data_IF_168961650238
#
_entry.id   IF_168961650238
#
_cell.length_a   1.000
_cell.length_b   1.000
_cell.length_c   1.000
_cell.angle_alpha   90.00
_cell.angle_beta   90.00
_cell.angle_gamma   90.00
#
_symmetry.space_group_name_H-M   'P 1'
#
loop_
_entity.id
_entity.type
_entity.pdbx_description
1 polymer ?
#
# COMPACT_ATOMS: atom_id res chain seq x y z
N UNK A 1 28.04 28.23 31.69
CA UNK A 1 29.31 27.25 31.41
C UNK A 1 28.26 26.25 30.63
N UNK A 2 29.05 26.48 29.56
CA UNK A 2 28.82 25.77 27.85
C UNK A 2 29.05 24.51 28.17
N UNK A 3 28.12 23.42 27.74
CA UNK A 3 29.04 22.25 27.15
C UNK A 3 28.19 22.00 25.81
N UNK A 4 30.21 21.76 25.26
CA UNK A 4 29.98 21.56 24.46
C UNK A 4 29.43 19.77 23.95
N UNK A 5 28.72 19.06 23.69
CA UNK A 5 27.70 17.85 23.28
C UNK A 5 29.13 17.28 21.87
N UNK A 6 30.22 16.27 21.69
CA UNK A 6 30.33 15.63 20.70
C UNK A 6 29.47 14.88 20.12
N UNK A 7 29.80 15.06 18.68
CA UNK A 7 28.26 13.36 18.24
C UNK A 7 28.95 12.54 18.10
N UNK A 8 28.55 11.28 18.35
CA UNK A 8 28.92 9.33 18.18
C UNK A 8 28.61 8.65 19.19
N UNK A 9 28.59 9.31 20.38
CA UNK A 9 28.40 7.75 21.77
C UNK A 9 26.75 7.29 21.58
N UNK A 10 26.85 5.95 21.11
CA UNK A 10 25.82 4.78 21.57
C UNK A 10 25.46 5.29 22.87
N UNK A 11 24.17 5.60 23.61
CA UNK A 11 23.72 5.83 24.87
C UNK A 11 23.25 4.63 25.11
N UNK A 12 23.74 2.95 25.47
CA UNK A 12 23.05 2.18 25.90
C UNK A 12 23.70 1.65 27.31
N UNK A 13 22.52 1.73 28.21
CA UNK A 13 23.01 1.25 29.30
C UNK A 13 22.67 -0.68 29.83
N UNK A 14 24.14 -0.91 30.42
CA UNK A 14 24.16 -2.55 29.64
C UNK A 14 24.39 -3.12 31.22
N UNK A 15 23.74 -3.97 31.73
CA UNK A 15 24.69 -4.67 32.68
C UNK A 15 24.94 -6.44 32.52
N UNK A 16 26.02 -6.86 31.78
CA UNK A 16 26.45 -7.85 31.53
C UNK A 16 26.59 -9.24 32.30
N UNK A 17 25.94 -10.39 32.03
CA UNK A 17 26.84 -11.90 31.94
C UNK A 17 26.59 -12.49 30.71
N UNK A 18 27.58 -12.73 30.47
CA UNK A 18 28.10 -13.64 29.18
C UNK A 18 28.12 -15.23 29.47
N UNK A 19 26.99 -15.48 28.68
CA UNK A 19 27.55 -17.34 27.87
C UNK A 19 28.29 -17.70 26.94
N UNK A 20 29.00 -18.50 26.71
CA UNK A 20 29.47 -18.79 25.20
C UNK A 20 29.35 -20.18 25.05
N UNK A 21 28.80 -20.54 24.14
CA UNK A 21 28.44 -21.93 23.66
C UNK A 21 29.71 -22.38 22.29
N UNK A 22 30.15 -23.39 22.44
CA UNK A 22 31.15 -23.97 21.43
C UNK A 22 30.67 -25.12 20.89
N UNK A 23 30.31 -25.00 19.81
CA UNK A 23 30.04 -26.08 18.90
C UNK A 23 31.35 -26.43 17.64
N UNK A 24 31.98 -27.16 18.93
CA UNK A 24 32.80 -28.30 17.51
C UNK A 24 32.15 -28.92 16.52
N UNK A 25 32.23 -28.41 15.70
CA UNK A 25 31.79 -29.77 14.03
C UNK A 25 33.58 -30.08 13.61
N UNK A 26 33.39 -31.80 13.84
CA UNK A 26 34.70 -32.40 12.94
C UNK A 26 34.42 -32.69 11.71
N UNK A 27 34.70 -32.13 10.91
CA UNK A 27 35.31 -32.77 9.57
C UNK A 27 36.63 -34.19 9.94
N UNK A 28 36.55 -35.35 9.28
CA UNK A 28 37.42 -36.41 9.35
C UNK A 28 38.63 -35.35 7.90
N UNK A 29 39.55 -35.05 8.50
CA UNK A 29 40.78 -34.62 8.03
C UNK A 29 40.90 -33.11 7.68
N UNK A 30 40.68 -32.40 8.56
CA UNK A 30 41.08 -30.88 8.65
C UNK A 30 40.86 -30.67 9.99
N UNK A 31 41.91 -29.77 10.45
CA UNK A 31 42.26 -28.63 11.91
C UNK A 31 40.44 -28.11 12.29
N UNK A 32 40.14 -28.31 13.30
CA UNK A 32 38.97 -27.43 13.69
C UNK A 32 38.78 -26.46 13.72
N UNK A 33 37.82 -25.57 12.50
CA UNK A 33 37.71 -24.63 12.41
C UNK A 33 36.41 -24.10 13.81
N UNK A 34 36.51 -23.25 14.48
CA UNK A 34 35.79 -23.04 15.67
C UNK A 34 34.93 -21.78 14.78
N UNK A 35 33.48 -22.08 14.62
CA UNK A 35 32.79 -20.93 14.49
C UNK A 35 32.08 -20.61 15.53
N UNK A 36 33.07 -19.18 16.59
CA UNK A 36 32.05 -18.56 17.49
C UNK A 36 30.75 -18.38 16.90
N UNK A 37 29.54 -18.60 16.86
CA UNK A 37 28.63 -17.58 16.88
C UNK A 37 27.82 -17.45 17.99
N UNK A 38 28.89 -16.39 18.72
CA UNK A 38 28.08 -15.95 20.09
C UNK A 38 26.14 -15.30 19.45
N UNK A 39 25.49 -15.97 20.55
CA UNK A 39 24.17 -15.26 20.41
C UNK A 39 23.96 -15.80 21.86
N UNK A 40 24.02 -13.95 22.58
CA UNK A 40 23.08 -13.43 23.55
C UNK A 40 21.81 -13.55 23.62
N UNK A 41 21.95 -14.91 24.69
CA UNK A 41 20.54 -14.91 25.24
C UNK A 41 20.79 -14.13 26.77
N UNK A 42 20.78 -12.98 26.72
CA UNK A 42 20.08 -12.43 27.47
C UNK A 42 18.13 -12.31 28.01
N UNK A 43 18.03 -12.55 29.25
CA UNK A 43 16.13 -11.80 29.01
C UNK A 43 15.83 -10.28 29.26
N UNK A 44 16.87 -9.59 28.81
CA UNK A 44 17.01 -8.14 29.56
C UNK A 44 16.38 -7.22 27.97
N UNK A 45 15.42 -6.61 28.67
CA UNK A 45 14.33 -5.76 27.85
C UNK A 45 15.47 -3.91 27.43
N UNK A 46 16.09 -4.25 26.63
CA UNK A 46 17.08 -3.25 26.50
C UNK A 46 16.12 -2.01 25.97
N UNK A 47 16.16 -0.70 26.42
CA UNK A 47 15.32 -0.01 26.16
C UNK A 47 16.49 0.89 24.88
N UNK A 48 16.25 1.19 23.81
CA UNK A 48 16.96 1.86 22.64
C UNK A 48 15.99 3.25 22.15
N UNK A 49 16.76 4.38 22.41
CA UNK A 49 16.36 5.39 21.93
C UNK A 49 16.59 6.15 20.58
N UNK A 50 17.43 5.35 20.08
CA UNK A 50 17.73 5.38 18.38
C UNK A 50 16.94 4.27 17.59
N UNK A 51 16.34 5.18 16.48
CA UNK A 51 15.40 4.21 15.56
C UNK A 51 16.64 2.81 14.92
N UNK A 52 15.44 1.73 14.34
CA UNK A 52 16.69 0.65 13.97
C UNK A 52 17.62 1.25 12.50
N UNK A 53 18.72 0.93 12.18
CA UNK A 53 19.33 1.52 11.31
C UNK A 53 19.46 0.44 9.97
N UNK A 54 18.34 -0.90 10.24
CA UNK A 54 18.49 -1.75 9.26
C UNK A 54 17.48 -1.53 8.03
N UNK A 55 18.71 -1.65 7.01
CA UNK A 55 17.66 -1.59 6.26
C UNK A 55 16.79 -2.86 5.38
N UNK A 56 15.50 -2.59 5.95
CA UNK A 56 14.29 -4.04 5.26
C UNK A 56 14.20 -3.92 3.73
N UNK A 57 14.08 -5.56 3.27
CA UNK A 57 13.30 -5.07 2.35
C UNK A 57 12.03 -5.27 1.80
N UNK A 58 11.74 -4.60 0.91
CA UNK A 58 10.23 -4.35 0.21
C UNK A 58 9.63 -4.89 -0.97
N UNK A 59 8.74 -5.40 -1.31
CA UNK A 59 7.95 -6.12 -2.66
C UNK A 59 8.63 -7.11 -2.66
N UNK A 60 8.98 -7.66 -4.10
CA UNK A 60 9.67 -8.99 -4.49
C UNK A 60 10.18 -9.50 -3.61
N UNK A 61 11.74 -8.33 -3.28
CA UNK A 61 12.60 -8.77 -2.24
C UNK A 61 12.36 -9.15 -0.66
N UNK A 62 11.11 -8.79 -0.24
CA UNK A 62 10.83 -9.04 0.71
C UNK A 62 9.66 -10.12 0.74
N UNK A 63 9.23 -10.54 -0.73
CA UNK A 63 8.33 -11.90 -0.90
C UNK A 63 9.13 -13.02 -0.82
N UNK A 64 10.28 -13.05 -1.49
CA UNK A 64 11.17 -13.92 -1.39
C UNK A 64 11.69 -14.10 0.15
N UNK A 65 12.14 -13.32 0.81
CA UNK A 65 12.60 -13.07 2.37
C UNK A 65 11.81 -13.70 3.11
N UNK A 66 10.34 -13.91 2.68
CA UNK A 66 9.10 -14.10 3.20
C UNK A 66 8.65 -15.78 3.27
N UNK A 67 9.17 -16.11 2.13
CA UNK A 67 9.28 -17.60 1.10
C UNK A 67 10.05 -18.12 1.45
N UNK A 68 11.43 -17.69 2.05
CA UNK A 68 12.72 -17.78 2.63
C UNK A 68 12.71 -19.12 3.30
N UNK A 69 13.49 -19.83 3.81
CA UNK A 69 13.41 -21.25 4.57
C UNK A 69 14.73 -20.82 5.84
N UNK A 70 13.98 -20.90 7.03
CA UNK A 70 14.66 -21.42 8.58
C UNK A 70 15.49 -22.76 8.47
N UNK A 71 17.12 -23.32 8.39
CA UNK A 71 17.60 -24.10 9.04
C UNK A 71 17.27 -24.99 9.95
N UNK A 72 16.52 -24.04 11.09
CA UNK A 72 16.09 -24.16 12.54
C UNK A 72 16.29 -23.20 13.59
N UNK A 73 15.58 -23.39 14.41
CA UNK A 73 15.63 -22.41 15.28
C UNK A 73 15.26 -22.94 17.10
N UNK A 74 15.47 -22.48 17.83
CA UNK A 74 15.17 -23.16 19.54
C UNK A 74 14.94 -21.83 20.54
N UNK A 75 14.04 -20.95 20.27
CA UNK A 75 13.87 -20.34 21.48
C UNK A 75 13.25 -20.82 22.54
N UNK A 76 14.09 -20.67 23.51
CA UNK A 76 13.39 -21.28 25.49
C UNK A 76 13.11 -19.54 26.40
N UNK A 77 11.80 -19.38 26.44
CA UNK A 77 11.52 -18.48 27.30
C UNK A 77 11.83 -17.53 26.72
N UNK A 78 12.20 -16.86 25.71
CA UNK A 78 12.55 -15.86 25.29
C UNK A 78 11.35 -14.76 25.15
N UNK A 79 11.76 -13.53 25.39
CA UNK A 79 10.33 -12.80 25.42
C UNK A 79 10.52 -12.61 24.04
N UNK A 80 8.69 -12.51 23.06
CA UNK A 80 8.24 -11.91 22.21
C UNK A 80 9.30 -11.05 20.62
N UNK A 81 9.46 -9.67 21.69
CA UNK A 81 9.94 -8.51 20.95
C UNK A 81 11.07 -9.11 20.36
N UNK A 82 11.96 -9.78 21.04
CA UNK A 82 13.72 -10.40 21.25
C UNK A 82 13.85 -11.06 19.88
N UNK A 83 12.68 -12.08 20.13
CA UNK A 83 12.66 -13.19 18.89
C UNK A 83 12.26 -12.50 17.29
N UNK A 84 10.93 -11.33 17.49
CA UNK A 84 10.50 -10.79 16.15
C UNK A 84 11.33 -9.80 15.56
N UNK A 85 12.88 -8.88 16.72
CA UNK A 85 13.73 -8.29 16.11
C UNK A 85 14.72 -8.97 15.52
N UNK A 86 15.07 -10.25 15.95
CA UNK A 86 16.03 -11.80 15.49
C UNK A 86 15.29 -11.49 14.04
N UNK A 87 14.48 -12.35 14.12
CA UNK A 87 13.63 -12.72 12.88
C UNK A 87 14.17 -11.26 11.89
N UNK A 88 13.41 -10.68 12.09
CA UNK A 88 13.40 -9.67 11.37
C UNK A 88 14.77 -8.93 10.81
N UNK A 89 15.84 -9.03 11.80
CA UNK A 89 17.14 -8.45 11.17
C UNK A 89 18.05 -9.60 10.20
N UNK A 90 17.26 -10.69 10.79
CA UNK A 90 17.99 -11.80 10.36
C UNK A 90 17.32 -11.94 8.73
N UNK A 91 16.59 -11.71 8.22
CA UNK A 91 15.52 -11.86 6.66
C UNK A 91 15.58 -10.36 6.62
N UNK A 92 15.53 -9.40 7.16
CA UNK A 92 15.89 -8.15 6.62
C UNK A 92 13.72 -7.95 6.38
N UNK A 93 13.15 -8.37 7.17
CA UNK A 93 11.46 -7.79 7.36
C UNK A 93 11.24 -6.94 8.08
N UNK A 94 10.33 -5.93 7.67
CA UNK A 94 10.09 -5.22 9.19
C UNK A 94 8.80 -5.79 9.90
N UNK A 95 8.83 -6.12 10.99
CA UNK A 95 8.05 -7.17 12.05
C UNK A 95 7.36 -6.22 12.99
N UNK A 96 6.31 -5.92 13.41
CA UNK A 96 6.11 -4.87 14.09
C UNK A 96 4.74 -5.75 14.97
N UNK A 97 4.88 -5.42 16.41
CA UNK A 97 3.68 -6.16 17.46
C UNK A 97 3.09 -4.90 17.69
N UNK A 98 1.40 -5.70 17.15
CA UNK A 98 0.62 -4.60 17.65
C UNK A 98 0.84 -3.97 19.56
N UNK A 99 0.10 -3.24 19.88
CA UNK A 99 0.26 -2.49 21.23
C UNK A 99 -0.61 -3.71 21.93
N UNK A 100 -0.81 -4.62 21.92
CA UNK A 100 -2.48 -5.47 22.30
C UNK A 100 -1.81 -6.48 21.80
N UNK A 101 -1.14 -6.72 22.33
CA UNK A 101 -0.16 -8.33 22.33
C UNK A 101 1.03 -7.76 23.35
N UNK A 102 1.31 -8.32 24.75
CA UNK A 102 2.33 -8.32 25.22
C UNK A 102 3.94 -8.86 24.65
N UNK A 103 4.45 -7.43 24.35
CA UNK A 103 6.11 -8.13 23.68
C UNK A 103 7.23 -8.34 24.53
N UNK A 104 6.65 -8.74 25.88
CA UNK A 104 7.68 -9.18 27.16
C UNK A 104 7.01 -10.83 27.06
N UNK A 105 6.02 -11.36 26.36
CA UNK A 105 5.25 -12.74 26.68
C UNK A 105 6.50 -13.78 26.39
N UNK A 106 7.27 -14.45 27.11
CA UNK A 106 8.21 -15.64 27.26
C UNK A 106 7.53 -16.84 25.71
N UNK A 107 8.12 -16.66 24.52
CA UNK A 107 8.38 -17.85 23.52
C UNK A 107 9.29 -18.86 23.62
N UNK A 108 8.45 -20.25 23.54
CA UNK A 108 9.08 -21.28 23.57
C UNK A 108 8.85 -22.10 22.46
N UNK A 109 9.66 -22.27 21.32
CA UNK A 109 9.17 -22.51 20.46
C UNK A 109 10.62 -23.47 19.73
N UNK A 110 10.78 -24.61 19.33
CA UNK A 110 11.36 -25.68 18.43
C UNK A 110 10.77 -25.31 16.99
N UNK A 111 11.75 -24.99 16.31
CA UNK A 111 11.43 -25.22 14.84
C UNK A 111 12.35 -25.81 14.23
N UNK A 112 12.31 -27.30 13.24
CA UNK A 112 12.97 -28.12 12.17
C UNK A 112 12.69 -26.75 10.85
N UNK A 113 13.65 -27.46 10.42
CA UNK A 113 13.51 -26.48 8.63
C UNK A 113 12.07 -26.25 8.16
N UNK A 114 11.89 -24.70 8.02
CA UNK A 114 10.22 -23.90 8.09
C UNK A 114 10.64 -22.68 7.16
N UNK A 115 9.99 -22.34 6.38
CA UNK A 115 9.50 -21.15 5.98
C UNK A 115 9.53 -19.78 6.79
N UNK A 116 10.13 -19.12 6.54
CA UNK A 116 10.09 -17.79 7.94
C UNK A 116 8.52 -17.64 7.82
N UNK A 117 7.72 -17.17 7.03
CA UNK A 117 6.13 -17.39 7.29
C UNK A 117 5.73 -18.01 7.90
N UNK A 118 5.80 -19.55 7.61
CA UNK A 118 5.41 -20.38 8.78
C UNK A 118 6.38 -20.52 10.13
N UNK A 119 7.34 -20.01 10.53
CA UNK A 119 7.75 -19.31 11.54
C UNK A 119 6.90 -18.30 12.33
N UNK A 120 6.75 -17.28 11.59
CA UNK A 120 6.25 -16.26 12.39
C UNK A 120 4.95 -16.22 12.50
N UNK A 121 4.18 -16.77 11.81
CA UNK A 121 2.79 -17.41 11.42
C UNK A 121 2.22 -18.08 13.29
N UNK A 122 3.51 -19.16 13.52
CA UNK A 122 3.60 -19.83 14.93
C UNK A 122 3.86 -19.16 15.87
N UNK A 123 4.90 -18.07 15.98
CA UNK A 123 5.86 -16.90 17.18
C UNK A 123 4.13 -16.17 17.37
N UNK A 124 3.81 -15.71 16.65
CA UNK A 124 2.30 -14.87 16.78
C UNK A 124 1.07 -15.58 16.83
N UNK A 125 0.60 -16.90 16.51
CA UNK A 125 0.08 -17.97 17.73
C UNK A 125 0.42 -18.15 18.24
N UNK A 126 1.41 -18.32 19.31
CA UNK A 126 1.80 -18.75 20.63
C UNK A 126 1.71 -17.60 21.16
N UNK A 127 1.82 -16.32 21.27
CA UNK A 127 1.69 -15.16 21.64
C UNK A 127 0.20 -14.51 21.35
N UNK A 128 -1.11 -15.69 21.48
CA UNK A 128 -2.10 -15.43 20.82
C UNK A 128 -3.08 -14.34 19.94
N UNK A 129 -1.95 -14.16 18.75
CA UNK A 129 -2.00 -13.22 17.54
C UNK A 129 -2.25 -14.21 16.62
N UNK A 130 -2.46 -13.44 15.41
CA UNK A 130 -2.52 -14.02 13.84
C UNK A 130 -1.40 -12.79 13.13
N UNK A 131 -0.32 -12.97 11.65
CA UNK A 131 -0.06 -11.99 11.23
C UNK A 131 -0.67 -11.59 9.69
N UNK A 132 -0.56 -10.10 9.77
CA UNK A 132 -0.83 -9.76 8.45
C UNK A 132 0.61 -9.52 7.81
N UNK A 133 0.49 -9.41 6.64
CA UNK A 133 1.61 -9.08 5.61
C UNK A 133 0.94 -8.09 4.28
N UNK A 134 2.29 -6.97 4.28
CA UNK A 134 2.25 -5.90 2.79
C UNK A 134 3.48 -5.31 2.72
N UNK A 135 3.92 -5.54 1.20
CA UNK A 135 5.15 -5.14 1.06
C UNK A 135 6.10 -4.52 2.07
N UNK A 136 6.03 -5.60 2.63
CA UNK A 136 7.55 -6.49 3.40
C UNK A 136 7.33 -5.69 4.83
N UNK A 137 6.23 -5.46 5.50
CA UNK A 137 6.27 -5.28 6.52
C UNK A 137 4.69 -6.24 7.23
N UNK A 138 5.26 -7.12 8.25
CA UNK A 138 4.48 -7.91 8.90
C UNK A 138 4.22 -7.20 10.21
N UNK A 139 2.62 -7.66 10.44
CA UNK A 139 2.25 -6.90 11.09
C UNK A 139 1.76 -8.18 12.22
N UNK A 140 2.30 -8.58 13.46
CA UNK A 140 1.78 -9.56 14.39
C UNK A 140 0.57 -8.62 15.35
N UNK A 141 -0.79 -9.21 15.03
CA UNK A 141 -1.83 -8.42 15.74
C UNK A 141 -3.30 -9.72 16.26
N UNK A 142 -4.31 -8.83 17.36
CA UNK A 142 -5.07 -9.58 17.49
C UNK A 142 -5.84 -10.17 16.28
N UNK A 143 -6.25 -11.49 16.30
CA UNK A 143 -6.96 -11.97 15.07
C UNK A 143 -7.57 -10.78 14.28
N UNK A 144 -8.66 -10.00 15.06
CA UNK A 144 -9.54 -9.05 14.30
C UNK A 144 -8.68 -8.31 13.37
N UNK A 145 -8.01 -7.42 13.97
CA UNK A 145 -7.22 -6.75 13.69
C UNK A 145 -6.17 -7.39 12.37
N UNK A 146 -5.47 -8.38 12.45
CA UNK A 146 -4.83 -9.38 11.51
C UNK A 146 -5.67 -9.29 10.31
N UNK A 147 -7.10 -9.67 10.23
CA UNK A 147 -7.81 -9.65 9.80
C UNK A 147 -8.58 -8.90 8.48
N UNK A 148 -8.26 -8.24 9.33
CA UNK A 148 -9.31 -6.19 9.03
C UNK A 148 -7.75 -5.79 8.26
N UNK A 149 -6.59 -6.41 8.16
CA UNK A 149 -5.58 -4.89 7.87
C UNK A 149 -5.63 -4.71 6.02
N UNK A 150 -5.29 -5.95 5.69
CA UNK A 150 -5.48 -6.10 4.22
C UNK A 150 -6.56 -5.52 3.33
N UNK A 151 -7.97 -5.81 4.02
CA UNK A 151 -9.31 -4.88 3.30
C UNK A 151 -8.96 -3.43 3.86
N UNK A 152 -8.52 -3.34 4.85
CA UNK A 152 -8.51 -1.81 5.12
C UNK A 152 -7.61 -1.27 4.53
N UNK A 153 -6.19 -1.71 3.99
CA UNK A 153 -5.07 -1.12 3.48
C UNK A 153 -5.49 -0.84 2.23
N UNK A 154 -6.37 -1.58 1.70
CA UNK A 154 -6.63 -1.78 -0.12
C UNK A 154 -7.97 -0.45 -0.43
N UNK A 155 -8.52 -0.26 0.86
CA UNK A 155 -9.48 0.52 0.79
C UNK A 155 -9.53 1.95 1.17
N UNK A 156 -8.03 2.08 2.19
CA UNK A 156 -7.99 3.17 2.29
C UNK A 156 -6.76 4.04 0.83
N UNK A 157 -6.11 2.93 0.54
CA UNK A 157 -5.15 3.37 -1.00
C UNK A 157 -6.15 3.19 -2.12
N UNK A 158 -7.43 3.11 -2.64
CA UNK A 158 -8.34 3.57 -3.46
C UNK A 158 -9.02 4.31 -3.19
N UNK A 159 -9.35 5.10 -1.85
CA UNK A 159 -9.70 6.32 -1.28
C UNK A 159 -8.67 6.97 -1.40
N UNK A 160 -7.20 6.78 -1.03
CA UNK A 160 -6.05 7.96 -1.52
C UNK A 160 -6.12 8.33 -2.90
N UNK A 161 -6.51 6.97 -3.75
CA UNK A 161 -6.21 7.27 -4.90
C UNK A 161 -7.36 8.15 -6.08
N UNK A 162 -8.28 8.04 -5.21
CA UNK A 162 -9.45 9.02 -5.84
C UNK A 162 -9.79 10.34 -5.82
N UNK A 163 -8.34 10.77 -5.05
CA UNK A 163 -8.33 12.22 -4.31
C UNK A 163 -6.99 13.08 -4.71
N UNK A 164 -5.93 12.41 -4.99
CA UNK A 164 -4.67 12.28 -5.64
C UNK A 164 -4.58 12.85 -6.95
N UNK A 165 -4.07 14.26 -6.71
CA UNK A 165 -3.56 14.97 -8.09
C UNK A 165 -2.44 14.01 -8.81
N UNK A 166 -2.11 14.83 -9.45
CA UNK A 166 -1.19 14.48 -10.55
C UNK A 166 0.07 14.22 -10.20
N UNK A 167 0.52 14.97 -9.02
CA UNK A 167 1.81 15.43 -7.91
C UNK A 167 1.79 14.70 -7.01
N UNK A 168 1.16 12.93 -7.21
CA UNK A 168 0.72 11.97 -5.87
C UNK A 168 1.95 12.34 -5.00
N UNK A 169 2.12 12.81 -3.85
CA UNK A 169 3.21 12.85 -2.26
C UNK A 169 2.52 11.68 -1.76
N UNK A 170 0.81 11.43 -1.92
CA UNK A 170 0.18 10.22 -1.08
C UNK A 170 1.12 8.62 -1.60
N UNK A 171 1.28 8.67 -3.00
CA UNK A 171 1.21 6.98 -3.44
C UNK A 171 3.30 7.17 -3.24
N UNK A 172 3.84 8.40 -2.97
CA UNK A 172 5.38 7.75 -2.46
C UNK A 172 5.73 6.95 -1.48
N UNK A 173 6.22 6.21 -1.62
CA UNK A 173 7.11 5.45 -0.62
C UNK A 173 8.25 6.07 -0.06
N UNK A 174 7.59 6.04 1.41
CA UNK A 174 8.81 6.70 2.35
C UNK A 174 8.72 6.16 3.77
N UNK A 175 10.34 5.76 4.63
CA UNK A 175 10.36 5.06 5.05
C UNK A 175 10.48 5.62 6.55
N UNK A 176 9.50 4.90 7.79
CA UNK A 176 9.79 5.70 8.60
C UNK A 176 9.96 4.98 9.63
N UNK A 177 10.92 5.60 10.71
CA UNK A 177 11.29 4.87 12.06
C UNK A 177 11.50 5.84 13.24
N UNK A 178 11.00 5.00 14.49
CA UNK A 178 11.20 5.43 15.78
C UNK A 178 11.81 4.31 16.55
N UNK A 179 12.20 5.75 17.42
CA UNK A 179 12.99 3.97 18.88
C UNK A 179 11.61 3.91 19.71
N UNK A 180 12.40 3.62 20.72
CA UNK A 180 11.64 2.58 22.02
C UNK A 180 10.81 4.53 22.51
N UNK A 181 9.96 3.76 23.38
CA UNK A 181 8.79 5.32 23.64
C UNK A 181 8.42 5.88 23.36
N UNK A 182 8.36 6.01 22.04
CA UNK A 182 7.50 7.13 20.67
C UNK A 182 5.81 6.94 20.99
N UNK A 183 5.63 7.88 20.88
CA UNK A 183 4.05 8.14 21.07
C UNK A 183 3.62 8.39 19.65
N UNK A 184 2.55 7.01 19.81
CA UNK A 184 1.96 6.84 18.20
C UNK A 184 1.12 8.06 17.53
N UNK A 185 0.52 9.16 18.06
CA UNK A 185 0.26 10.71 17.98
C UNK A 185 1.18 11.02 17.34
N UNK A 186 2.59 11.21 17.83
CA UNK A 186 3.33 11.63 17.35
C UNK A 186 4.12 11.10 15.77
N UNK A 187 4.03 9.82 15.65
CA UNK A 187 4.65 8.67 14.90
C UNK A 187 3.19 9.42 13.46
N UNK A 188 1.80 9.01 13.69
CA UNK A 188 1.19 9.37 12.88
C UNK A 188 1.02 11.13 12.45
N UNK A 189 1.76 11.79 13.35
CA UNK A 189 1.33 13.24 12.92
C UNK A 189 2.81 13.42 12.24
N UNK A 190 3.81 12.94 11.73
CA UNK A 190 5.13 12.66 11.26
C UNK A 190 4.66 11.99 10.25
N UNK A 191 4.05 11.01 9.73
CA UNK A 191 3.09 10.70 8.60
C UNK A 191 2.62 11.47 7.96
N UNK A 192 1.66 11.88 8.55
CA UNK A 192 0.77 12.93 8.17
C UNK A 192 1.68 14.20 7.28
N UNK A 193 2.65 14.52 8.01
CA UNK A 193 3.31 15.66 7.87
C UNK A 193 4.26 15.88 6.28
N UNK A 194 5.21 14.46 6.35
CA UNK A 194 5.60 13.83 5.42
C UNK A 194 4.69 13.70 4.12
N UNK A 195 4.02 13.36 3.88
CA UNK A 195 2.46 12.93 3.42
C UNK A 195 1.50 14.52 2.53
N UNK A 196 1.99 15.29 3.23
CA UNK A 196 1.69 16.76 3.11
C UNK A 196 -0.35 16.52 3.58
N UNK A 197 -0.16 15.88 4.80
CA UNK A 197 -1.77 15.82 5.49
C UNK A 197 -1.58 16.17 6.43
N UNK A 198 -3.51 16.81 7.00
CA UNK A 198 -3.32 17.52 8.19
C UNK A 198 -4.45 16.54 9.13
N UNK A 199 -3.97 16.24 10.01
CA UNK A 199 -4.94 14.84 11.28
C UNK A 199 -5.58 16.28 11.59
N UNK A 200 -7.39 16.16 11.51
CA UNK A 200 -8.24 16.99 12.27
C UNK A 200 -8.68 16.54 14.02
N UNK A 201 -8.19 15.43 13.80
CA UNK A 201 -8.47 15.04 15.71
C UNK A 201 -7.79 13.70 16.01
N UNK A 202 -6.24 14.47 16.07
CA UNK A 202 -5.06 14.01 16.74
C UNK A 202 -5.21 12.98 18.15
N UNK A 203 -6.10 13.45 19.36
CA UNK A 203 -7.13 12.84 20.17
C UNK A 203 -7.23 11.58 20.25
N UNK A 204 -7.97 11.51 18.77
CA UNK A 204 -8.64 9.70 18.32
C UNK A 204 -7.80 8.76 18.80
N UNK A 205 -6.45 9.20 18.76
CA UNK A 205 -5.07 8.33 19.01
C UNK A 205 -4.82 8.71 20.37
N UNK A 206 -5.04 7.58 21.32
CA UNK A 206 -5.05 7.74 22.66
C UNK A 206 -3.03 7.97 23.07
N UNK A 207 -2.81 8.24 24.38
CA UNK A 207 -1.02 8.31 24.43
C UNK A 207 -0.96 6.65 25.06
N UNK A 208 0.08 6.57 24.11
CA UNK A 208 0.52 5.34 24.58
C UNK A 208 2.49 4.69 24.07
N UNK A 209 2.96 4.38 24.56
CA UNK A 209 4.69 4.51 24.46
C UNK A 209 4.84 2.89 24.00
N UNK A 210 5.00 3.22 22.08
CA UNK A 210 5.51 1.83 21.14
C UNK A 210 6.68 1.79 21.52
N UNK A 211 6.97 0.49 21.27
CA UNK A 211 8.37 0.49 20.69
C UNK A 211 9.05 0.45 19.94
N UNK A 212 10.10 0.46 19.55
CA UNK A 212 10.91 0.70 18.14
C UNK A 212 10.46 -0.18 17.27
N UNK A 213 10.53 0.54 16.04
CA UNK A 213 9.96 0.06 14.62
C UNK A 213 10.29 0.76 13.49
N UNK A 214 10.25 0.23 12.43
CA UNK A 214 10.20 0.83 11.05
C UNK A 214 8.77 0.09 10.03
N UNK A 215 8.86 1.02 9.29
CA UNK A 215 7.76 1.13 8.53
C UNK A 215 8.39 1.11 7.37
N UNK A 216 9.24 0.06 6.41
CA UNK A 216 10.08 0.49 5.23
C UNK A 216 9.33 0.63 4.03
N UNK A 217 9.88 2.02 2.62
CA UNK A 217 9.49 2.13 1.81
C UNK A 217 7.42 2.19 1.79
N UNK A 218 6.65 2.49 2.42
CA UNK A 218 5.30 2.67 3.14
C UNK A 218 5.09 3.83 2.36
N UNK A 219 3.93 3.85 1.47
CA UNK A 219 2.88 4.83 0.74
C UNK A 219 1.68 5.61 1.97
N UNK A 220 1.20 5.99 1.93
CA UNK A 220 0.64 7.01 2.85
C UNK A 220 -0.79 6.08 3.65
N UNK A 221 -1.26 5.20 2.21
CA UNK A 221 -2.24 4.24 3.30
C UNK A 221 -1.57 3.25 3.87
N UNK A 222 -0.29 2.54 3.59
CA UNK A 222 0.02 1.30 4.41
C UNK A 222 0.45 2.29 5.80
N UNK A 223 1.34 3.18 5.79
CA UNK A 223 1.62 3.84 7.21
C UNK A 223 0.68 4.26 8.04
N UNK A 224 -0.42 4.80 7.45
CA UNK A 224 -1.77 5.06 8.55
C UNK A 224 -2.65 3.74 9.16
N UNK A 225 -2.14 3.14 8.16
CA UNK A 225 -3.07 1.82 8.06
C UNK A 225 -2.35 1.06 9.70
N UNK A 226 -1.15 0.90 9.25
CA UNK A 226 0.04 0.13 10.04
C UNK A 226 -0.42 0.74 11.77
N UNK A 227 -0.16 1.94 11.70
CA UNK A 227 -0.27 2.75 12.98
C UNK A 227 -1.98 2.51 13.85
N UNK A 228 -3.01 3.04 12.88
CA UNK A 228 -4.03 3.66 13.32
C UNK A 228 -5.07 1.67 13.35
N UNK A 229 -4.77 0.62 12.85
CA UNK A 229 -5.40 -0.32 13.36
C UNK A 229 -4.98 -1.11 14.61
N UNK A 230 -4.04 -0.55 15.01
CA UNK A 230 -3.87 -1.18 16.44
C UNK A 230 -4.98 0.06 17.38
N UNK A 231 -5.47 0.47 17.24
CA UNK A 231 -6.06 1.38 17.86
C UNK A 231 -8.20 1.67 17.25
N UNK A 232 -8.45 0.39 16.67
CA UNK A 232 -9.45 0.14 15.56
C UNK A 232 -9.60 1.32 14.97
N UNK A 233 -8.85 1.88 14.65
CA UNK A 233 -9.31 3.21 14.06
C UNK A 233 -8.83 3.02 12.26
N UNK A 234 -9.48 3.70 11.77
CA UNK A 234 -9.16 4.00 10.23
C UNK A 234 -9.17 5.77 9.76
N UNK A 235 -8.70 5.82 8.81
CA UNK A 235 -8.86 7.26 8.03
C UNK A 235 -10.06 7.46 7.25
N UNK A 236 -10.59 8.49 7.35
CA UNK A 236 -11.98 9.17 5.98
C UNK A 236 -10.49 10.35 5.67
N UNK A 237 -10.69 10.79 4.62
CA UNK A 237 -9.51 11.60 3.69
C UNK A 237 -10.17 12.31 2.66
N UNK A 238 -10.66 13.69 3.08
CA UNK A 238 -11.57 14.57 2.53
C UNK A 238 -11.29 14.54 0.71
N UNK A 239 -12.06 15.91 0.22
CA UNK A 239 -12.22 15.86 -1.69
C UNK A 239 -10.58 16.25 -1.55
N UNK A 240 -9.99 17.21 -1.01
CA UNK A 240 -9.29 17.91 -1.10
C UNK A 240 -7.66 17.47 -1.17
N UNK A 241 -8.03 16.31 -1.08
CA UNK A 241 -6.67 14.82 -0.47
C UNK A 241 -5.58 15.35 0.69
N UNK A 242 -5.78 16.63 1.31
CA UNK A 242 -5.33 16.92 2.58
C UNK A 242 -5.67 16.98 3.90
N UNK A 243 -6.84 16.55 3.96
CA UNK A 243 -7.05 16.94 5.53
C UNK A 243 -7.45 15.25 6.15
N UNK A 244 -7.00 14.47 6.99
CA UNK A 244 -7.64 13.22 7.43
C UNK A 244 -8.11 13.35 8.50
N UNK A 245 -9.40 13.01 8.65
CA UNK A 245 -9.73 12.26 9.92
C UNK A 245 -9.87 10.80 10.50
N UNK A 246 -9.60 11.17 11.64
CA UNK A 246 -9.57 9.69 12.10
C UNK A 246 -10.94 8.81 12.60
N UNK A 247 -11.24 8.12 12.29
CA UNK A 247 -12.93 7.20 12.31
C UNK A 247 -12.44 5.88 12.80
N UNK A 248 -13.36 5.45 13.68
CA UNK A 248 -13.80 4.25 14.00
C UNK A 248 -13.51 3.26 12.18
N UNK A 249 -13.10 1.76 12.48
CA UNK A 249 -13.18 0.93 11.78
C UNK A 249 -14.49 0.35 11.15
N UNK A 250 -15.52 0.58 10.21
CA UNK A 250 -16.37 0.55 9.53
C UNK A 250 -16.59 -1.37 9.85
N UNK A 251 -17.90 -1.40 10.01
CA UNK A 251 -18.14 -2.97 10.53
C UNK A 251 -17.80 -4.17 9.13
N UNK A 252 -18.23 -3.10 8.38
CA UNK A 252 -18.06 -3.73 6.21
C UNK A 252 -17.06 -3.18 5.95
N UNK A 253 -15.99 -3.46 5.38
CA UNK A 253 -15.15 -3.19 4.58
C UNK A 253 -14.99 -3.77 3.47
N UNK A 254 -15.59 -2.78 2.65
CA UNK A 254 -15.66 -2.66 1.07
C UNK A 254 -14.51 -2.42 0.15
N UNK A 255 -13.90 -2.76 -0.88
CA UNK A 255 -13.44 -1.60 -1.48
C UNK A 255 -13.06 -2.37 -2.95
N UNK A 256 -12.64 -1.74 -4.17
CA UNK A 256 -12.92 -1.86 -5.67
C UNK A 256 -11.29 -2.53 -5.83
N UNK A 257 -11.74 -3.30 -6.87
CA UNK A 257 -10.82 -4.08 -7.78
C UNK A 257 -10.90 -4.71 -9.15
N UNK A 258 -9.97 -4.54 -10.40
CA UNK A 258 -10.42 -5.45 -11.19
C UNK A 258 -9.93 -6.39 -11.56
N UNK A 259 -10.34 -7.03 -12.10
CA UNK A 259 -10.60 -8.31 -12.75
C UNK A 259 -10.39 -8.98 -14.04
N UNK A 260 -10.05 -9.45 -15.17
CA UNK A 260 -9.93 -10.16 -16.73
C UNK A 260 -10.64 -11.25 -16.70
N UNK A 261 -11.55 -11.80 -16.38
CA UNK A 261 -12.11 -13.06 -16.41
C UNK A 261 -12.12 -13.34 -18.36
N UNK A 262 -11.47 -14.58 -18.27
CA UNK A 262 -11.88 -15.41 -19.62
C UNK A 262 -13.19 -15.06 -20.70
N UNK A 263 -13.96 -15.61 -20.21
CA UNK A 263 -15.63 -14.83 -20.42
C UNK A 263 -16.14 -13.59 -20.13
N UNK A 264 -16.82 -13.09 -20.47
CA UNK A 264 -17.87 -11.81 -19.59
C UNK A 264 -18.69 -11.97 -20.69
N UNK A 265 -20.23 -11.87 -20.57
CA UNK A 265 -21.34 -12.26 -21.25
C UNK A 265 -22.48 -11.56 -20.37
N UNK A 266 -23.44 -10.88 -20.52
CA UNK A 266 -24.62 -10.82 -19.81
C UNK A 266 -25.42 -11.78 -18.99
N UNK A 267 -25.06 -13.25 -19.17
CA UNK A 267 -26.04 -14.05 -18.77
C UNK A 267 -24.70 -14.20 -17.74
N UNK A 268 -23.64 -14.12 -17.94
CA UNK A 268 -22.60 -14.11 -16.65
C UNK A 268 -22.77 -13.24 -15.60
N UNK A 269 -22.73 -12.15 -15.91
CA UNK A 269 -23.16 -10.57 -15.15
C UNK A 269 -24.35 -11.16 -14.21
N UNK A 270 -25.42 -11.28 -14.93
CA UNK A 270 -26.40 -11.83 -14.36
C UNK A 270 -26.06 -13.12 -13.26
N UNK A 271 -25.54 -13.79 -13.15
CA UNK A 271 -25.35 -14.95 -12.42
C UNK A 271 -24.40 -14.10 -11.45
N UNK A 272 -23.67 -13.61 -11.85
CA UNK A 272 -22.47 -13.04 -10.76
C UNK A 272 -22.79 -12.30 -9.99
N UNK A 273 -24.09 -11.21 -10.19
CA UNK A 273 -25.15 -10.40 -9.37
C UNK A 273 -26.03 -11.15 -8.50
N UNK A 274 -26.40 -12.52 -8.89
CA UNK A 274 -27.27 -13.27 -8.23
C UNK A 274 -26.15 -14.57 -7.09
N UNK A 275 -25.41 -13.89 -7.32
CA UNK A 275 -24.64 -15.00 -6.59
C UNK A 275 -23.49 -14.11 -5.17
N UNK A 276 -23.28 -13.02 -5.61
CA UNK A 276 -22.85 -12.00 -4.55
C UNK A 276 -23.37 -10.66 -4.95
N UNK A 277 -25.04 -10.91 -3.83
CA UNK A 277 -26.07 -9.86 -3.91
C UNK A 277 -25.22 -8.23 -3.31
N UNK A 278 -24.33 -8.38 -2.55
CA UNK A 278 -23.80 -7.31 -1.73
C UNK A 278 -22.93 -6.90 -2.13
N UNK A 279 -22.28 -7.15 -3.70
CA UNK A 279 -21.42 -7.17 -4.11
C UNK A 279 -21.76 -6.16 -5.02
N UNK A 280 -20.99 -5.13 -6.14
CA UNK A 280 -21.21 -4.10 -7.05
C UNK A 280 -20.23 -5.06 -8.40
N UNK A 281 -20.89 -4.47 -9.94
CA UNK A 281 -19.75 -5.25 -10.48
C UNK A 281 -20.52 -4.50 -11.87
N UNK A 282 -19.39 -3.60 -12.09
CA UNK A 282 -19.18 -2.68 -13.15
C UNK A 282 -18.35 -3.21 -14.41
N UNK A 283 -18.82 -3.16 -15.78
CA UNK A 283 -17.95 -3.98 -16.64
C UNK A 283 -18.04 -3.37 -17.64
N UNK A 284 -16.37 -3.22 -18.25
CA UNK A 284 -15.50 -2.12 -19.09
C UNK A 284 -15.29 -3.24 -20.22
N UNK A 285 -15.69 -3.44 -21.60
CA UNK A 285 -15.30 -4.31 -22.78
C UNK A 285 -15.13 -5.54 -21.72
N UNK A 286 -13.81 -6.43 -21.24
CA UNK A 286 -13.48 -7.38 -20.85
C UNK A 286 -12.49 -7.48 -19.43
N UNK A 287 -13.06 -6.26 -18.88
CA UNK A 287 -12.46 -5.56 -17.37
C UNK A 287 -13.89 -5.88 -16.61
N UNK A 288 -14.02 -6.34 -15.65
CA UNK A 288 -14.79 -6.50 -14.25
C UNK A 288 -14.27 -5.77 -12.95
N UNK A 289 -14.74 -4.33 -12.86
CA UNK A 289 -14.36 -3.74 -11.21
C UNK A 289 -15.59 -4.62 -10.31
N UNK A 290 -15.23 -5.01 -9.46
CA UNK A 290 -15.84 -5.77 -8.19
C UNK A 290 -15.41 -5.55 -7.79
N UNK A 291 -16.75 -3.97 -6.70
CA UNK A 291 -16.72 -3.45 -5.29
C UNK A 291 -17.56 -4.81 -4.13
N UNK A 292 -16.25 -4.94 -3.71
CA UNK A 292 -17.05 -6.11 -2.32
C UNK A 292 -16.36 -6.12 -1.00
N UNK A 293 -16.44 -7.23 -0.41
CA UNK A 293 -15.71 -7.67 0.75
C UNK A 293 -14.11 -8.66 0.56
N UNK A 294 -13.37 -8.55 1.05
CA UNK A 294 -12.57 -9.50 0.75
C UNK A 294 -12.66 -10.80 0.34
N UNK A 295 -14.13 -11.38 1.42
CA UNK A 295 -14.70 -12.84 0.72
C UNK A 295 -14.83 -12.69 -0.58
N UNK A 296 -15.59 -11.90 -0.96
CA UNK A 296 -16.36 -11.73 -2.50
C UNK A 296 -15.02 -11.39 -3.12
N UNK A 297 -13.88 -11.30 -2.91
CA UNK A 297 -13.02 -11.49 -4.02
C UNK A 297 -12.02 -12.17 -4.07
N UNK A 298 -11.98 -12.67 -2.86
CA UNK A 298 -11.33 -14.22 -2.99
C UNK A 298 -12.62 -15.42 -3.63
N UNK A 299 -13.68 -15.50 -3.27
CA UNK A 299 -14.51 -16.47 -3.92
C UNK A 299 -14.56 -16.41 -5.43
N UNK A 300 -14.81 -14.96 -5.79
CA UNK A 300 -14.51 -14.38 -7.51
C UNK A 300 -13.23 -15.15 -7.85
N UNK A 301 -12.46 -14.52 -6.86
CA UNK A 301 -10.94 -15.17 -7.87
C UNK A 301 -10.89 -16.18 -8.12
N UNK A 302 -11.30 -17.44 -7.06
CA UNK A 302 -11.30 -18.67 -7.39
C UNK A 302 -12.37 -19.27 -8.19
N UNK A 303 -13.35 -18.87 -8.20
CA UNK A 303 -14.62 -19.53 -9.00
C UNK A 303 -14.30 -19.21 -10.58
N UNK A 304 -14.03 -17.81 -10.84
CA UNK A 304 -14.42 -17.11 -12.18
C UNK A 304 -13.28 -17.55 -12.64
N UNK A 305 -12.85 -18.15 -14.16
CA UNK A 305 -11.54 -18.40 -15.06
C UNK A 305 -10.94 -16.99 -14.77
N UNK A 306 -9.92 -16.30 -14.69
CA UNK A 306 -9.49 -15.45 -15.06
C UNK A 306 -8.43 -15.66 -15.94
N UNK A 307 -7.64 -14.50 -16.79
CA UNK A 307 -6.99 -15.02 -17.67
C UNK A 307 -5.76 -14.66 -17.02
N UNK A 308 -4.22 -15.15 -17.18
CA UNK A 308 -2.52 -15.43 -16.53
C UNK A 308 -1.92 -14.04 -16.33
N UNK A 309 -2.90 -13.11 -16.39
CA UNK A 309 -2.06 -11.91 -15.88
C UNK A 309 -2.16 -11.72 -14.70
N UNK A 310 -1.38 -13.10 -14.22
CA UNK A 310 -1.17 -13.69 -12.61
C UNK A 310 -0.92 -12.90 -11.80
N UNK A 311 -2.00 -11.65 -10.39
CA UNK A 311 -2.13 -11.44 -9.18
C UNK A 311 -3.46 -10.71 -9.44
N UNK A 312 -4.01 -10.68 -8.13
CA UNK A 312 -5.27 -9.51 -8.09
C UNK A 312 -4.51 -8.40 -8.14
N UNK A 313 -4.73 -7.61 -9.35
CA UNK A 313 -4.66 -6.41 -9.91
C UNK A 313 -4.81 -5.41 -8.47
N UNK A 314 -3.56 -5.10 -7.76
CA UNK A 314 -3.13 -3.80 -6.89
C UNK A 314 -4.41 -2.31 -7.01
N UNK A 315 -5.05 -1.71 -5.94
CA UNK A 315 -5.54 -0.58 -6.35
C UNK A 315 -5.93 -0.09 -7.40
N UNK A 316 -7.25 0.05 -8.05
CA UNK A 316 -7.40 0.39 -9.07
C UNK A 316 -6.71 1.49 -10.26
N UNK A 317 -6.04 0.67 -11.17
CA UNK A 317 -4.93 1.75 -12.14
C UNK A 317 -5.77 3.08 -12.50
N UNK A 318 -5.92 4.21 -11.84
CA UNK A 318 -5.48 5.18 -12.53
C UNK A 318 -7.06 6.10 -13.96
N UNK A 319 -7.91 5.91 -12.86
CA UNK A 319 -8.57 7.21 -13.39
C UNK A 319 -7.58 8.41 -13.25
N UNK A 320 -7.15 8.75 -14.27
CA UNK A 320 -6.12 10.27 -14.26
C UNK A 320 -7.27 11.23 -14.97
N UNK A 321 -7.14 12.05 -13.60
CA UNK A 321 -8.59 13.04 -14.00
C UNK A 321 -7.97 13.85 -15.26
N UNK A 322 -8.47 14.45 -16.26
CA UNK A 322 -8.19 14.92 -17.26
C UNK A 322 -6.98 16.22 -17.08
N UNK A 323 -7.79 17.11 -15.83
CA UNK A 323 -6.77 17.89 -15.32
C UNK A 323 -5.20 17.98 -14.81
N UNK A 324 -5.40 16.08 -14.80
CA UNK A 324 -3.82 16.24 -14.08
C UNK A 324 -3.61 15.18 -15.23
N UNK A 325 -3.71 15.80 -16.61
CA UNK A 325 -3.00 14.59 -17.85
C UNK A 325 -2.07 15.99 -18.57
N UNK A 326 -0.26 15.55 -19.17
CA UNK A 326 0.09 16.36 -19.68
C UNK A 326 -0.31 15.65 -21.21
N UNK A 327 -0.53 16.19 -22.29
CA UNK A 327 -0.88 15.68 -23.35
C UNK A 327 0.21 15.90 -24.47
N UNK A 328 0.92 15.51 -24.99
CA UNK A 328 1.74 15.11 -26.22
C UNK A 328 1.41 14.86 -27.07
N UNK A 329 1.20 15.63 -28.01
CA UNK A 329 0.59 15.45 -29.67
C UNK A 329 1.34 15.61 -30.54
N UNK A 330 2.02 15.17 -31.53
CA UNK A 330 2.59 15.42 -32.26
C UNK A 330 1.66 14.14 -33.65
N UNK A 331 0.94 15.27 -34.47
CA UNK A 331 0.04 14.57 -35.38
C UNK A 331 0.06 15.88 -36.35
N UNK A 332 0.41 14.83 -37.94
CA UNK A 332 0.39 15.94 -39.09
C UNK A 332 -0.84 15.26 -40.23
N UNK A 333 -1.69 16.06 -40.22
CA UNK A 333 -2.39 16.04 -41.49
C UNK A 333 -3.56 14.36 -40.22
N UNK A 334 -3.90 14.79 -39.43
CA UNK A 334 -5.04 13.65 -38.58
C UNK A 334 -6.08 13.84 -38.37
N UNK A 335 -7.49 12.88 -39.27
CA UNK A 335 -8.69 13.60 -38.86
C UNK A 335 -9.18 13.54 -37.54
N UNK A 336 -9.88 14.46 -36.97
CA UNK A 336 -10.07 14.61 -35.64
C UNK A 336 -11.05 13.40 -34.94
N UNK A 337 -11.95 12.79 -35.50
CA UNK A 337 -12.25 11.40 -35.23
C UNK A 337 -11.32 10.60 -34.53
N UNK A 338 -9.82 10.24 -35.52
CA UNK A 338 -9.21 9.59 -34.32
C UNK A 338 -8.75 10.07 -33.49
N UNK A 339 -8.42 11.58 -33.01
CA UNK A 339 -8.14 12.33 -31.96
C UNK A 339 -8.66 11.77 -30.65
N UNK A 340 -10.20 12.04 -31.23
CA UNK A 340 -11.42 11.65 -30.19
C UNK A 340 -10.85 10.45 -29.54
N UNK A 341 -11.03 9.36 -30.53
CA UNK A 341 -10.77 7.70 -30.65
C UNK A 341 -9.75 7.51 -29.82
N UNK A 342 -8.67 7.88 -30.28
CA UNK A 342 -7.36 8.27 -29.23
C UNK A 342 -7.62 7.99 -27.81
N UNK A 343 -7.94 9.69 -27.46
CA UNK A 343 -8.41 10.17 -26.38
C UNK A 343 -9.57 9.07 -25.80
N UNK A 344 -9.89 8.60 -26.32
CA UNK A 344 -11.04 7.68 -25.57
C UNK A 344 -10.55 6.51 -25.23
N UNK A 345 -9.64 6.39 -25.91
CA UNK A 345 -9.14 4.53 -25.81
C UNK A 345 -8.05 5.04 -24.23
N UNK A 346 -7.86 6.33 -23.31
CA UNK A 346 -7.25 6.73 -22.47
C UNK A 346 -7.98 6.92 -21.44
N UNK A 347 -9.50 6.53 -21.50
CA UNK A 347 -10.04 7.18 -20.47
C UNK A 347 -11.12 7.99 -20.67
N UNK A 348 -10.98 8.98 -21.21
CA UNK A 348 -10.99 10.01 -21.56
C UNK A 348 -13.29 9.75 -22.19
N UNK A 349 -14.07 10.71 -22.00
CA UNK A 349 -15.35 10.66 -22.57
C UNK A 349 -16.02 11.72 -23.33
N UNK A 350 -16.07 11.87 -24.39
CA UNK A 350 -16.62 12.74 -25.40
C UNK A 350 -18.29 12.60 -25.21
N UNK A 351 -18.94 13.93 -24.61
CA UNK A 351 -20.30 14.69 -24.95
C UNK A 351 -20.57 15.42 -26.27
N UNK A 352 -21.11 15.11 -26.76
CA UNK A 352 -21.76 16.27 -27.71
C UNK A 352 -22.96 16.03 -28.23
N UNK A 353 -23.78 16.98 -29.04
CA UNK A 353 -24.82 16.67 -29.57
C UNK A 353 -24.35 16.57 -31.15
N UNK A 354 -24.58 14.93 -31.57
CA UNK A 354 -23.86 15.06 -32.74
C UNK A 354 -25.24 15.68 -34.35
N UNK A 355 -26.26 16.33 -34.03
CA UNK A 355 -27.54 17.03 -34.96
C UNK A 355 -26.97 18.40 -34.58
N UNK A 356 -27.05 18.94 -33.42
CA UNK A 356 -26.67 20.43 -32.95
C UNK A 356 -25.13 20.77 -33.83
N UNK A 357 -24.43 19.88 -33.99
CA UNK A 357 -22.86 19.76 -34.78
C UNK A 357 -23.30 20.03 -36.29
N UNK A 358 -23.70 19.27 -36.61
CA UNK A 358 -24.26 19.36 -38.26
C UNK A 358 -24.98 20.49 -38.69
N UNK A 359 -25.63 20.81 -37.48
CA UNK A 359 -26.58 22.25 -38.07
C UNK A 359 -25.66 23.13 -38.10
N UNK A 360 -24.92 23.46 -37.24
CA UNK A 360 -23.54 24.81 -37.34
C UNK A 360 -22.71 23.94 -38.33
N UNK A 361 -22.19 23.32 -39.32
CA UNK A 361 -21.82 22.87 -39.93
C UNK A 361 -20.34 22.32 -39.80
N UNK A 362 -20.36 21.54 -38.32
CA UNK A 362 -18.50 21.26 -37.53
C UNK A 362 -18.93 20.03 -38.85
N UNK A 363 -17.19 19.60 -39.42
CA UNK A 363 -16.92 18.39 -39.65
C UNK A 363 -16.25 17.82 -38.24
N UNK A 364 -16.36 16.93 -38.28
CA UNK A 364 -15.38 15.73 -37.11
C UNK A 364 -14.15 15.69 -37.64
N UNK A 365 -14.55 15.04 -39.29
CA UNK A 365 -13.80 14.49 -39.53
C UNK A 365 -12.38 14.89 -40.47
N UNK A 366 -12.46 16.51 -40.45
CA UNK A 366 -11.65 17.50 -40.70
C UNK A 366 -10.11 17.07 -40.19
N UNK A 367 -9.08 17.42 -40.85
CA UNK A 367 -7.89 16.88 -40.55
C UNK A 367 -7.38 17.86 -40.08
N UNK A 368 -6.15 17.99 -38.86
CA UNK A 368 -5.71 18.44 -38.35
C UNK A 368 -4.01 18.43 -38.62
N UNK A 369 -3.39 19.42 -37.96
CA UNK A 369 -1.90 19.25 -38.08
C UNK A 369 -1.17 20.39 -37.03
N UNK A 370 -1.06 19.42 -35.58
CA UNK A 370 -0.43 19.84 -34.24
C UNK A 370 0.58 19.57 -33.92
N UNK A 371 1.55 20.07 -33.10
CA UNK A 371 2.60 19.92 -32.74
C UNK A 371 2.53 20.14 -31.21
N UNK A 372 2.10 19.75 -30.04
CA UNK A 372 1.99 20.00 -28.89
C UNK A 372 2.82 19.34 -27.89
N UNK A 373 3.35 19.85 -27.04
CA UNK A 373 4.49 18.61 -26.25
C UNK A 373 4.32 19.43 -24.45
N UNK A 374 3.58 18.47 -23.89
CA UNK A 374 3.10 18.49 -22.47
C UNK A 374 2.55 19.49 -22.04
N UNK A 375 1.02 19.82 -22.83
CA UNK A 375 0.34 20.74 -22.50
C UNK A 375 -0.60 20.08 -21.76
N UNK A 376 -1.16 21.24 -20.81
CA UNK A 376 -2.62 20.47 -20.07
C UNK A 376 -4.01 20.85 -20.71
N UNK A 377 -4.72 19.75 -20.59
CA UNK A 377 -5.97 19.27 -20.79
C UNK A 377 -6.61 21.25 -21.40
N UNK A 378 -6.53 21.85 -20.89
CA UNK A 378 -7.20 22.88 -21.42
C UNK A 378 -6.93 23.55 -22.56
N UNK A 379 -5.44 23.84 -22.68
CA UNK A 379 -5.46 24.10 -23.73
C UNK A 379 -4.63 23.61 -24.81
N UNK A 380 -4.57 21.98 -24.62
CA UNK A 380 -4.50 21.05 -25.72
C UNK A 380 -6.16 20.56 -26.52
N UNK A 381 -7.33 20.89 -25.57
CA UNK A 381 -8.24 20.50 -26.22
C UNK A 381 -8.84 22.12 -26.35
N UNK A 382 -8.58 23.02 -26.56
CA UNK A 382 -8.86 24.17 -27.08
C UNK A 382 -7.63 24.18 -28.27
N UNK A 383 -6.70 23.93 -28.52
CA UNK A 383 -5.79 23.88 -29.67
C UNK A 383 -6.33 23.13 -30.46
N UNK A 384 -6.85 21.88 -29.96
CA UNK A 384 -7.56 20.29 -31.19
C UNK A 384 -9.04 21.40 -31.61
N UNK A 385 -9.91 21.67 -30.96
CA UNK A 385 -11.34 21.98 -30.82
C UNK A 385 -11.59 23.41 -31.48
N UNK A 386 -10.96 24.33 -30.97
CA UNK A 386 -11.40 25.58 -31.15
C UNK A 386 -11.24 25.88 -32.81
N UNK A 387 -10.15 25.34 -33.51
CA UNK A 387 -9.94 25.49 -34.69
C UNK A 387 -10.94 25.08 -35.63
N UNK A 388 -11.73 24.21 -35.57
CA UNK A 388 -12.93 23.42 -36.02
C UNK A 388 -14.34 24.26 -35.38
N UNK A 389 -14.41 25.31 -35.03
CA UNK A 389 -15.66 26.31 -34.53
C UNK A 389 -16.23 25.56 -32.96
N UNK A 390 -15.53 24.70 -32.19
CA UNK A 390 -15.99 24.06 -31.17
C UNK A 390 -15.41 24.51 -29.51
N UNK A 391 -16.47 24.71 -29.08
CA UNK A 391 -16.14 25.11 -27.34
C UNK A 391 -15.97 24.00 -26.62
N UNK A 392 -14.78 23.76 -26.45
CA UNK A 392 -14.58 22.49 -25.08
C UNK A 392 -14.50 22.80 -23.85
N UNK A 393 -15.20 21.95 -22.58
CA UNK A 393 -15.48 22.00 -21.53
C UNK A 393 -14.79 20.99 -20.74
N UNK A 394 -14.60 20.58 -19.53
CA UNK A 394 -14.44 19.11 -19.11
C UNK A 394 -14.71 19.39 -17.67
N UNK A 395 -15.05 18.07 -17.05
CA UNK A 395 -15.29 17.91 -15.81
C UNK A 395 -14.97 16.30 -15.63
N UNK A 396 -13.75 16.38 -14.78
CA UNK A 396 -12.88 15.03 -14.30
C UNK A 396 -13.08 14.37 -15.39
N UNK A 397 -13.19 13.16 -16.12
CA UNK A 397 -12.58 12.66 -17.20
C UNK A 397 -14.00 12.91 -18.02
N UNK A 398 -14.99 13.77 -18.35
CA UNK A 398 -15.64 14.31 -19.42
C UNK A 398 -15.20 15.37 -20.10
N UNK A 399 -15.48 15.11 -21.46
CA UNK A 399 -15.07 16.74 -21.78
C UNK A 399 -16.58 17.27 -22.91
N UNK A 400 -17.13 17.91 -22.85
CA UNK A 400 -18.19 18.55 -23.42
C UNK A 400 -17.75 18.96 -24.91
N UNK A 401 -18.46 19.09 -25.60
CA UNK A 401 -18.01 19.70 -27.12
C UNK A 401 -19.29 20.67 -27.50
N UNK A 402 -19.41 21.87 -27.77
CA UNK A 402 -20.44 22.76 -28.09
C UNK A 402 -19.95 23.14 -29.00
N UNK A 403 -20.72 24.09 -30.39
CA UNK A 403 -20.78 24.42 -31.18
C UNK A 403 -20.36 25.89 -30.80
N UNK A 404 -19.54 26.62 -31.39
CA UNK A 404 -19.30 28.22 -31.11
C UNK A 404 -20.07 28.87 -31.78
N UNK A 405 -21.24 29.49 -31.24
CA UNK A 405 -22.21 29.88 -32.08
C UNK A 405 -21.93 31.61 -31.94
N UNK A 406 -21.76 32.69 -33.10
CA UNK A 406 -21.81 33.89 -33.00
C UNK A 406 -23.24 34.73 -32.44
#
# INVERSE_FOLDING_TARGET
>A
MKWLMAPGRQSSVVFASTLVVVIAVSLPGSLPAVLCCSVAVGNEIVVRIDPPDTQFEVGEAADESWAGTIPGAVWDAAPLRNVCEQLGTAHRLSILVDRRIDPSRPISLRIGVASVAAVVEKIAAEAGGRTAHSDGLVLIAPPLAAERFEPLLLRTRERMAQVASSNNQLRKEQTFRWGDLAEPRQIASEIATRFELQIENPEEIPHDLWPRGVLPQTDAAAAMTAVLIQFDRTIDIDRTGRIVRIVPIPDRIVYSATYRPKKTSAAALAEWRRRWPDAEFDVRRRVVTLRGEIADHAQFSQEVPLRETGKPPVAPTDVVLLKDRRFTLSAENVPVTAIIANLESTGVQFQYDAAALRQAGVDLNQRVTLDLRSADATAFLKAVFEPLGLRSSYSGVIVELSPITE
#
